data_IF_286241234750
#
_entry.id   IF_286241234750
#
_cell.length_a   1.000
_cell.length_b   1.000
_cell.length_c   1.000
_cell.angle_alpha   90.00
_cell.angle_beta   90.00
_cell.angle_gamma   90.00
#
_symmetry.space_group_name_H-M   'P 1'
#
loop_
_entity.id
_entity.type
_entity.pdbx_description
1 polymer ?
#
# COMPACT_ATOMS: atom_id res chain seq x y z
N UNK A 1 -71.03 42.36 28.27
CA UNK A 1 -71.50 41.85 29.77
C UNK A 1 -70.94 40.75 30.29
N UNK A 2 -69.63 40.56 30.35
CA UNK A 2 -70.01 41.09 32.52
C UNK A 2 -70.09 39.50 32.68
N UNK A 3 -69.05 39.15 34.01
CA UNK A 3 -69.07 38.28 35.03
C UNK A 3 -69.06 36.68 35.44
N UNK A 4 -68.34 35.98 35.51
CA UNK A 4 -67.28 35.87 36.52
C UNK A 4 -67.75 34.77 37.65
N UNK A 5 -66.34 34.29 38.03
CA UNK A 5 -66.58 33.12 39.17
C UNK A 5 -67.47 31.81 39.19
N UNK A 6 -66.26 30.66 39.44
CA UNK A 6 -65.77 29.89 40.56
C UNK A 6 -65.96 29.15 41.20
N UNK A 7 -65.80 27.78 40.99
CA UNK A 7 -66.00 27.16 42.64
C UNK A 7 -64.71 25.62 42.35
N UNK A 8 -63.88 26.35 43.53
CA UNK A 8 -62.77 25.02 43.97
C UNK A 8 -63.50 23.82 44.49
N UNK A 9 -63.11 22.30 44.21
CA UNK A 9 -63.54 21.31 45.28
C UNK A 9 -61.83 20.66 45.09
N UNK A 10 -60.91 20.91 46.13
CA UNK A 10 -59.93 20.31 46.27
C UNK A 10 -60.11 18.64 46.64
N UNK A 11 -59.08 17.88 46.10
CA UNK A 11 -58.61 16.55 46.20
C UNK A 11 -57.07 16.01 46.48
N UNK A 12 -56.75 16.24 48.10
CA UNK A 12 -55.45 16.63 48.63
C UNK A 12 -55.29 14.78 48.71
N UNK A 13 -54.28 13.99 48.34
CA UNK A 13 -54.40 12.46 48.46
C UNK A 13 -52.36 12.67 48.46
N UNK A 14 -51.89 12.95 49.86
CA UNK A 14 -50.74 12.70 49.82
C UNK A 14 -50.40 11.23 49.65
N UNK A 15 -48.96 10.53 49.46
CA UNK A 15 -48.22 9.72 49.69
C UNK A 15 -46.69 10.14 49.42
N UNK A 16 -46.41 9.60 50.42
CA UNK A 16 -45.25 10.37 50.95
C UNK A 16 -43.64 9.85 50.01
N UNK A 17 -42.55 10.34 49.76
CA UNK A 17 -41.25 9.27 50.12
C UNK A 17 -40.85 8.04 49.33
N UNK A 18 -40.65 8.41 48.20
CA UNK A 18 -39.83 7.16 47.29
C UNK A 18 -38.99 7.91 46.45
N UNK A 19 -37.55 8.03 46.85
CA UNK A 19 -36.60 8.25 45.78
C UNK A 19 -36.87 7.39 44.58
N UNK A 20 -37.32 7.94 43.77
CA UNK A 20 -37.24 7.26 42.12
C UNK A 20 -35.81 7.44 42.16
N UNK A 21 -35.24 6.42 42.00
CA UNK A 21 -33.67 6.43 41.48
C UNK A 21 -33.49 6.61 40.29
N UNK A 22 -32.72 8.05 39.91
CA UNK A 22 -32.88 8.57 38.42
C UNK A 22 -32.56 7.68 37.51
N UNK A 23 -33.72 6.43 36.94
CA UNK A 23 -33.33 6.01 35.45
C UNK A 23 -33.37 7.30 34.65
N UNK A 24 -31.83 7.99 34.30
CA UNK A 24 -31.31 8.24 33.61
C UNK A 24 -31.53 7.32 32.40
N UNK A 25 -32.95 7.09 31.35
CA UNK A 25 -32.85 6.74 30.42
C UNK A 25 -31.71 7.17 29.12
N UNK A 26 -30.87 6.16 28.23
CA UNK A 26 -29.99 7.26 27.38
C UNK A 26 -30.73 8.10 26.05
N UNK A 27 -30.89 8.94 26.17
CA UNK A 27 -31.83 9.87 25.22
C UNK A 27 -31.25 10.36 24.38
N UNK A 28 -30.97 9.41 23.04
CA UNK A 28 -30.22 9.73 21.74
C UNK A 28 -31.07 10.63 21.16
N UNK A 29 -29.38 11.75 21.13
CA UNK A 29 -30.19 13.33 20.35
C UNK A 29 -29.29 13.11 18.73
N UNK A 30 -30.52 13.23 18.01
CA UNK A 30 -30.35 13.64 16.57
C UNK A 30 -29.97 14.83 16.07
N UNK A 31 -28.81 14.91 15.67
CA UNK A 31 -28.38 16.93 15.44
C UNK A 31 -28.27 16.67 13.68
N UNK A 32 -29.08 17.76 13.14
CA UNK A 32 -29.08 17.60 11.47
C UNK A 32 -28.66 19.12 11.17
N UNK A 33 -27.53 19.64 10.48
CA UNK A 33 -27.32 20.61 9.49
C UNK A 33 -28.31 20.62 9.19
N UNK A 34 -28.85 22.41 8.56
CA UNK A 34 -30.08 22.62 8.01
C UNK A 34 -29.94 24.14 7.52
N UNK A 35 -28.60 24.77 7.18
CA UNK A 35 -28.83 25.85 6.61
C UNK A 35 -27.16 26.16 6.37
N UNK A 36 -27.03 27.17 4.77
CA UNK A 36 -25.99 27.66 4.74
C UNK A 36 -24.77 27.09 4.12
N UNK A 37 -23.25 27.80 3.70
CA UNK A 37 -22.75 27.01 2.78
C UNK A 37 -21.38 27.22 4.20
N UNK A 38 -21.38 27.83 5.41
CA UNK A 38 -20.47 27.92 6.55
C UNK A 38 -21.54 27.94 7.68
N UNK A 39 -20.61 26.84 8.51
CA UNK A 39 -21.18 26.58 10.03
C UNK A 39 -20.06 26.53 10.78
N UNK A 40 -20.43 26.92 12.09
CA UNK A 40 -19.46 26.15 13.56
C UNK A 40 -20.09 25.93 14.24
N UNK A 41 -19.32 24.86 14.80
CA UNK A 41 -20.08 23.69 16.06
C UNK A 41 -21.07 24.35 16.74
N UNK A 42 -20.26 25.63 17.43
CA UNK A 42 -20.68 26.51 18.76
C UNK A 42 -21.63 27.55 18.31
N UNK A 43 -22.07 27.82 16.70
CA UNK A 43 -23.28 28.53 16.29
C UNK A 43 -24.48 27.80 16.56
N UNK A 44 -25.37 27.79 17.40
CA UNK A 44 -26.56 26.76 17.21
C UNK A 44 -27.47 27.09 16.26
N UNK A 45 -27.26 28.47 15.77
CA UNK A 45 -28.71 29.01 14.99
C UNK A 45 -28.60 28.19 13.58
N UNK A 46 -27.78 27.07 13.12
CA UNK A 46 -27.39 26.83 12.18
C UNK A 46 -27.85 25.57 12.03
N UNK A 47 -27.61 24.58 13.09
CA UNK A 47 -28.36 23.35 13.42
C UNK A 47 -29.96 23.28 13.69
N UNK A 48 -30.49 22.45 13.12
CA UNK A 48 -32.19 21.63 13.06
C UNK A 48 -32.15 20.81 14.25
N UNK A 49 -32.93 21.28 14.92
CA UNK A 49 -32.98 20.88 16.35
C UNK A 49 -34.48 19.83 16.00
N UNK A 50 -34.40 18.62 16.17
CA UNK A 50 -35.31 17.81 16.25
C UNK A 50 -36.11 17.81 17.42
N UNK A 51 -35.62 18.56 18.52
CA UNK A 51 -36.47 18.96 19.77
C UNK A 51 -38.16 19.65 19.19
N UNK A 52 -38.74 18.51 19.64
CA UNK A 52 -40.23 19.70 19.79
C UNK A 52 -40.30 20.95 20.48
N UNK A 53 -40.02 21.90 19.34
CA UNK A 53 -40.40 23.62 20.11
C UNK A 53 -41.36 23.94 19.65
N UNK A 54 -42.16 24.04 21.34
CA UNK A 54 -43.51 24.14 21.40
C UNK A 54 -42.67 26.27 21.62
N UNK A 55 -42.98 27.00 20.07
CA UNK A 55 -42.83 28.93 20.87
C UNK A 55 -44.01 28.71 21.28
N UNK A 56 -44.50 29.11 22.60
CA UNK A 56 -45.81 29.94 23.06
C UNK A 56 -45.22 31.37 23.01
N UNK A 57 -45.94 32.25 22.29
CA UNK A 57 -45.77 33.89 21.85
C UNK A 57 -45.78 34.57 22.91
N UNK A 58 -45.68 35.47 23.52
CA UNK A 58 -44.66 36.17 22.81
C UNK A 58 -43.98 37.13 24.04
N UNK A 59 -42.58 36.94 24.70
CA UNK A 59 -42.18 38.05 25.89
C UNK A 59 -40.54 37.48 25.89
N UNK A 60 -40.05 36.78 25.82
CA UNK A 60 -38.38 36.21 26.07
C UNK A 60 -37.62 36.07 24.78
N UNK A 61 -36.46 36.72 25.11
CA UNK A 61 -35.39 36.66 23.76
C UNK A 61 -34.88 35.22 23.96
N UNK A 62 -34.80 34.77 22.80
CA UNK A 62 -33.87 33.75 22.59
C UNK A 62 -32.65 33.99 22.89
N UNK A 63 -32.02 33.43 24.02
CA UNK A 63 -30.72 33.05 23.88
C UNK A 63 -30.05 31.88 23.15
N UNK A 64 -28.99 32.44 22.34
CA UNK A 64 -28.26 30.68 22.09
C UNK A 64 -27.53 29.96 23.16
N UNK A 65 -28.70 28.64 23.37
CA UNK A 65 -28.20 27.65 24.03
C UNK A 65 -27.16 27.34 24.11
N UNK A 66 -26.27 27.02 25.09
CA UNK A 66 -24.99 26.53 25.26
C UNK A 66 -25.20 24.93 24.40
N UNK A 67 -24.47 24.75 23.69
CA UNK A 67 -24.56 23.29 23.46
C UNK A 67 -24.36 22.19 24.76
N UNK A 68 -25.01 21.20 24.88
CA UNK A 68 -24.87 20.71 26.25
C UNK A 68 -23.39 20.71 26.46
N UNK A 69 -22.72 21.19 27.72
CA UNK A 69 -21.35 20.66 27.85
C UNK A 69 -21.27 19.51 28.33
N UNK A 70 -20.09 18.79 28.00
CA UNK A 70 -20.21 17.26 28.19
C UNK A 70 -20.00 16.22 29.12
N UNK A 71 -20.13 17.11 30.14
CA UNK A 71 -19.81 16.46 31.18
C UNK A 71 -20.73 15.43 31.62
N UNK A 72 -21.94 14.66 31.05
CA UNK A 72 -22.98 14.23 31.11
C UNK A 72 -23.19 13.12 29.85
N UNK A 73 -22.92 11.89 30.15
CA UNK A 73 -23.47 10.57 29.80
C UNK A 73 -24.68 10.56 27.86
N UNK A 74 -24.84 11.62 27.66
CA UNK A 74 -25.44 11.72 26.39
C UNK A 74 -24.77 11.42 25.49
N UNK A 75 -25.80 10.44 24.05
CA UNK A 75 -25.12 10.60 22.84
C UNK A 75 -25.74 11.04 21.75
N UNK A 76 -24.89 11.95 21.25
CA UNK A 76 -25.25 12.38 20.06
C UNK A 76 -25.29 12.23 18.31
N UNK A 77 -26.18 11.60 17.93
CA UNK A 77 -25.61 11.32 16.59
C UNK A 77 -25.90 12.44 15.19
N UNK A 78 -25.00 13.11 14.58
CA UNK A 78 -24.31 14.21 13.79
C UNK A 78 -24.84 14.09 11.88
N UNK A 79 -25.35 14.49 11.69
CA UNK A 79 -25.72 14.40 9.79
C UNK A 79 -25.48 15.67 9.71
N UNK A 80 -24.01 15.71 8.60
CA UNK A 80 -23.99 16.90 7.52
C UNK A 80 -24.01 16.73 5.95
N UNK A 81 -25.15 16.86 5.50
CA UNK A 81 -25.47 16.83 4.21
C UNK A 81 -25.50 18.33 3.38
N UNK A 82 -24.88 18.55 2.66
CA UNK A 82 -24.88 19.23 1.80
C UNK A 82 -26.01 19.54 0.40
N UNK A 83 -26.42 18.41 0.28
CA UNK A 83 -27.63 17.62 -0.58
C UNK A 83 -29.10 18.51 -0.12
N UNK A 84 -29.07 17.88 1.20
CA UNK A 84 -30.22 18.51 2.22
C UNK A 84 -30.41 20.40 2.44
N UNK A 85 -28.80 20.88 2.40
CA UNK A 85 -29.11 21.67 2.50
C UNK A 85 -29.22 22.89 1.20
N UNK A 86 -29.48 21.77 0.56
CA UNK A 86 -29.34 22.70 -0.95
C UNK A 86 -28.30 23.53 -1.76
N UNK A 87 -27.08 23.42 -0.64
CA UNK A 87 -26.01 23.76 -0.66
C UNK A 87 -24.89 22.99 -2.20
N UNK A 88 -23.60 23.59 -3.10
CA UNK A 88 -23.03 22.97 -3.54
C UNK A 88 -21.75 22.27 -2.29
N UNK A 89 -21.44 23.03 -1.76
CA UNK A 89 -20.53 22.81 -0.20
C UNK A 89 -20.90 23.08 1.36
N UNK A 90 -20.52 22.17 2.04
CA UNK A 90 -20.69 22.69 3.41
C UNK A 90 -19.16 22.84 4.05
N UNK A 91 -19.33 24.54 4.67
CA UNK A 91 -17.87 24.25 5.49
C UNK A 91 -18.33 24.10 7.23
N UNK A 92 -17.61 23.17 7.39
CA UNK A 92 -18.01 22.95 9.38
C UNK A 92 -16.85 23.02 10.23
N UNK A 93 -16.62 24.07 10.82
CA UNK A 93 -15.48 24.52 11.22
C UNK A 93 -15.18 24.02 13.37
N UNK A 94 -14.51 23.19 13.74
CA UNK A 94 -14.61 22.78 14.61
C UNK A 94 -14.07 23.32 15.71
N UNK A 95 -14.54 23.80 16.83
CA UNK A 95 -13.73 24.53 17.94
C UNK A 95 -13.98 23.84 19.43
N UNK A 96 -12.56 23.66 19.67
CA UNK A 96 -12.73 22.89 21.01
C UNK A 96 -11.52 22.54 21.29
N UNK A 97 -11.00 23.11 22.19
CA UNK A 97 -9.51 22.55 22.97
C UNK A 97 -9.57 21.23 23.62
N UNK A 98 -11.09 20.75 24.05
CA UNK A 98 -11.22 19.58 24.69
C UNK A 98 -12.78 19.23 24.08
N UNK A 99 -12.87 18.27 22.83
CA UNK A 99 -14.21 18.40 21.91
C UNK A 99 -15.10 17.38 22.48
N UNK A 100 -16.22 18.26 22.34
CA UNK A 100 -17.70 17.28 22.76
C UNK A 100 -17.60 16.22 22.10
N UNK A 101 -18.30 14.96 22.95
CA UNK A 101 -17.68 13.67 22.59
C UNK A 101 -19.43 13.10 21.56
N UNK A 102 -19.00 12.66 20.34
CA UNK A 102 -19.99 12.09 19.42
C UNK A 102 -20.42 10.87 19.76
N UNK A 103 -21.40 10.26 19.62
CA UNK A 103 -21.39 8.96 19.26
C UNK A 103 -21.22 8.41 17.89
N UNK A 104 -22.08 8.94 16.66
CA UNK A 104 -22.08 9.18 15.60
C UNK A 104 -21.96 10.45 14.67
N UNK A 105 -20.84 10.44 13.59
CA UNK A 105 -21.30 11.70 12.84
C UNK A 105 -21.12 11.24 11.64
N UNK A 106 -22.13 11.45 10.40
CA UNK A 106 -21.89 11.15 8.82
C UNK A 106 -21.91 12.27 8.09
N UNK A 107 -21.38 12.26 6.88
CA UNK A 107 -20.90 13.62 5.81
C UNK A 107 -22.10 12.99 4.35
N UNK A 108 -22.63 14.18 4.27
CA UNK A 108 -23.06 13.59 2.97
C UNK A 108 -22.85 14.44 1.58
N UNK A 109 -22.71 14.18 0.13
CA UNK A 109 -22.74 15.57 -0.43
C UNK A 109 -20.93 16.06 -0.42
N UNK A 110 -20.61 17.25 -0.54
CA UNK A 110 -19.70 17.80 -0.71
C UNK A 110 -19.23 18.67 0.64
N UNK A 111 -18.57 17.77 1.74
CA UNK A 111 -18.42 18.67 3.08
C UNK A 111 -16.68 18.93 3.04
N UNK A 112 -16.28 20.12 3.77
CA UNK A 112 -15.15 20.63 4.58
C UNK A 112 -15.34 20.58 6.34
N UNK A 113 -14.17 19.90 6.44
CA UNK A 113 -14.27 19.80 8.06
C UNK A 113 -12.76 19.95 8.11
N UNK A 114 -13.34 21.46 8.43
CA UNK A 114 -12.32 22.48 9.23
C UNK A 114 -11.62 22.45 10.46
N UNK A 115 -10.56 22.72 10.61
CA UNK A 115 -9.83 22.95 12.01
C UNK A 115 -10.17 24.30 12.63
N UNK A 116 -10.99 24.61 13.84
CA UNK A 116 -10.91 26.23 13.94
C UNK A 116 -10.19 26.67 15.18
N UNK A 117 -8.71 27.53 14.83
CA UNK A 117 -8.38 27.97 16.23
C UNK A 117 -7.08 27.32 16.75
N UNK A 118 -6.89 26.77 17.78
CA UNK A 118 -5.43 26.36 17.96
C UNK A 118 -5.15 24.95 17.71
N UNK A 119 -3.98 24.66 17.95
CA UNK A 119 -3.34 23.81 17.65
C UNK A 119 -3.96 22.25 18.05
N UNK A 120 -4.79 22.28 18.69
CA UNK A 120 -5.78 21.27 19.71
C UNK A 120 -6.82 21.52 19.92
N UNK A 121 -7.15 20.99 18.44
CA UNK A 121 -9.21 20.46 17.97
C UNK A 121 -8.86 18.68 17.23
N UNK A 122 -9.67 18.16 18.61
CA UNK A 122 -9.75 16.94 18.33
C UNK A 122 -11.54 16.50 18.05
N UNK A 123 -11.89 15.73 16.70
CA UNK A 123 -13.32 15.14 17.30
C UNK A 123 -12.99 13.89 17.51
N UNK A 124 -13.88 13.83 18.94
CA UNK A 124 -13.93 12.50 19.37
C UNK A 124 -15.52 11.85 19.12
N UNK A 125 -15.00 10.55 18.22
CA UNK A 125 -16.02 9.65 18.25
C UNK A 125 -16.21 8.34 18.95
N UNK A 126 -17.31 8.01 19.41
CA UNK A 126 -17.54 6.78 20.68
C UNK A 126 -17.69 5.54 19.86
N UNK A 127 -18.62 5.58 18.92
CA UNK A 127 -19.06 4.30 18.06
C UNK A 127 -18.15 3.74 17.56
N UNK A 128 -17.99 2.63 17.59
CA UNK A 128 -16.87 1.90 16.61
C UNK A 128 -18.03 2.41 15.06
N UNK A 129 -17.08 2.87 14.04
CA UNK A 129 -17.44 3.29 13.07
C UNK A 129 -18.28 4.74 12.99
N UNK A 130 -17.98 5.17 13.77
CA UNK A 130 -19.67 6.08 14.15
C UNK A 130 -18.57 7.59 13.27
N UNK A 131 -17.42 7.56 12.52
CA UNK A 131 -17.14 8.34 11.46
C UNK A 131 -17.42 7.84 10.26
N UNK A 132 -18.83 8.47 9.42
CA UNK A 132 -19.16 7.74 8.13
C UNK A 132 -19.07 8.79 7.55
N UNK A 133 -18.20 8.52 6.01
CA UNK A 133 -18.59 9.03 4.98
C UNK A 133 -19.28 8.33 3.85
N UNK A 134 -19.82 9.42 3.36
CA UNK A 134 -21.18 9.03 1.92
C UNK A 134 -20.92 9.75 0.63
N UNK A 135 -20.07 10.69 0.84
CA UNK A 135 -19.83 11.87 0.40
C UNK A 135 -18.22 12.49 -0.55
N UNK A 136 -18.16 13.44 -0.87
CA UNK A 136 -17.32 14.17 -1.09
C UNK A 136 -16.30 14.54 0.31
N UNK A 137 -15.36 14.02 1.31
CA UNK A 137 -15.29 14.97 1.96
C UNK A 137 -13.87 15.12 2.20
N UNK A 138 -12.96 16.44 2.74
CA UNK A 138 -12.17 17.04 2.97
C UNK A 138 -12.19 17.33 4.67
N UNK A 139 -11.01 16.94 5.05
CA UNK A 139 -10.86 16.41 6.49
C UNK A 139 -9.37 16.85 7.05
N UNK A 140 -9.29 18.11 7.93
CA UNK A 140 -7.77 18.77 8.24
C UNK A 140 -7.99 19.25 9.93
N UNK A 141 -8.84 17.90 10.51
CA UNK A 141 -8.75 17.99 11.86
C UNK A 141 -8.29 16.46 12.16
N UNK A 142 -7.49 16.42 13.62
CA UNK A 142 -7.25 14.89 14.21
C UNK A 142 -8.87 14.33 14.73
N UNK A 143 -8.77 13.14 14.08
CA UNK A 143 -10.27 12.26 14.77
C UNK A 143 -9.67 11.11 15.37
N UNK A 144 -10.84 11.05 17.06
CA UNK A 144 -10.19 9.83 17.49
C UNK A 144 -11.52 9.00 17.30
N UNK A 145 -10.74 7.90 16.91
CA UNK A 145 -12.33 6.56 16.67
C UNK A 145 -12.37 6.66 15.28
N UNK A 146 -13.31 5.42 15.05
CA UNK A 146 -13.08 4.66 13.47
C UNK A 146 -13.59 5.81 12.40
N UNK A 147 -13.07 5.87 11.21
CA UNK A 147 -13.30 6.39 9.90
C UNK A 147 -13.41 5.65 8.86
N UNK A 148 -15.31 5.50 8.60
CA UNK A 148 -15.37 4.51 7.49
C UNK A 148 -15.47 5.02 6.01
N UNK A 149 -15.06 5.35 4.91
CA UNK A 149 -15.20 5.62 4.00
C UNK A 149 -15.55 4.69 2.81
N UNK A 150 -17.52 4.96 2.57
CA UNK A 150 -18.34 4.18 1.80
C UNK A 150 -17.80 4.18 0.67
N UNK A 151 -18.83 3.08 -0.11
CA UNK A 151 -18.74 2.72 -1.17
C UNK A 151 -18.87 3.72 -2.14
N UNK A 152 -18.08 4.00 -3.21
CA UNK A 152 -18.66 5.76 -3.96
C UNK A 152 -18.50 6.97 -3.38
N UNK A 153 -17.95 6.84 -2.11
CA UNK A 153 -17.27 8.14 -1.79
C UNK A 153 -15.83 8.62 -1.51
N UNK A 154 -15.47 9.44 -1.23
CA UNK A 154 -13.80 10.29 -1.56
C UNK A 154 -13.58 11.14 -0.32
N UNK A 155 -12.60 10.70 0.27
CA UNK A 155 -11.96 11.29 1.60
C UNK A 155 -10.53 12.12 0.41
N UNK A 156 -10.53 13.66 1.28
CA UNK A 156 -9.65 14.06 1.23
C UNK A 156 -8.63 14.34 2.47
N UNK A 157 -7.82 14.11 2.60
CA UNK A 157 -7.09 14.66 4.06
C UNK A 157 -6.33 15.53 3.39
N UNK A 158 -6.14 17.07 4.47
CA UNK A 158 -5.36 17.95 4.01
C UNK A 158 -4.84 18.61 5.77
N UNK A 159 -3.58 18.66 4.88
CA UNK A 159 -2.64 19.27 6.22
C UNK A 159 -2.07 17.98 6.45
N UNK A 160 -1.10 17.95 7.77
CA UNK A 160 -0.61 16.93 8.81
C UNK A 160 -1.73 16.75 9.83
N UNK A 161 -2.39 15.64 10.36
CA UNK A 161 -3.37 14.90 11.08
C UNK A 161 -3.19 14.21 11.55
N UNK A 162 -3.71 13.79 12.86
CA UNK A 162 -3.71 12.04 13.48
C UNK A 162 -5.15 11.45 13.57
N UNK A 163 -5.51 10.03 13.34
CA UNK A 163 -6.36 9.14 13.36
C UNK A 163 -6.07 8.21 14.33
N UNK A 164 -6.86 8.93 15.57
CA UNK A 164 -6.61 7.78 16.64
C UNK A 164 -8.09 6.77 16.42
N UNK A 165 -8.01 5.79 15.47
CA UNK A 165 -8.83 4.72 15.32
C UNK A 165 -8.12 4.05 14.17
N UNK A 166 -8.93 3.13 13.80
CA UNK A 166 -9.13 2.55 12.55
C UNK A 166 -9.65 3.16 11.55
N UNK A 167 -8.96 2.99 10.17
CA UNK A 167 -9.29 3.45 8.57
C UNK A 167 -10.11 2.44 7.52
N UNK A 168 -11.15 2.41 7.24
CA UNK A 168 -12.19 1.33 6.81
C UNK A 168 -12.16 2.15 5.31
N UNK A 169 -11.80 1.94 3.95
CA UNK A 169 -11.89 2.35 2.99
C UNK A 169 -12.70 1.66 1.76
N UNK A 170 -13.64 1.05 2.10
CA UNK A 170 -14.58 0.18 1.24
C UNK A 170 -14.35 0.39 -0.03
N UNK A 171 -14.52 -0.95 -0.48
CA UNK A 171 -14.54 -0.92 -2.39
C UNK A 171 -15.42 -0.30 -3.13
N UNK A 172 -14.55 0.47 -3.95
CA UNK A 172 -15.43 1.60 -4.95
C UNK A 172 -15.35 3.06 -4.19
N UNK A 173 -14.43 3.14 -2.64
CA UNK A 173 -14.14 4.50 -2.19
C UNK A 173 -12.83 4.24 -2.54
N UNK A 174 -12.29 5.98 -2.15
CA UNK A 174 -11.20 6.68 -2.75
C UNK A 174 -10.73 7.62 -1.61
N UNK A 175 -9.35 7.46 -1.31
CA UNK A 175 -8.89 8.34 0.38
C UNK A 175 -8.04 8.67 -0.70
N UNK A 176 -7.25 10.12 -0.38
CA UNK A 176 -6.13 11.47 -1.20
C UNK A 176 -5.63 11.67 0.34
N UNK A 177 -4.38 11.94 -0.07
CA UNK A 177 -3.22 11.95 0.89
C UNK A 177 -2.37 12.94 -0.29
N UNK A 178 -2.02 14.11 0.06
CA UNK A 178 -1.19 14.86 -0.72
C UNK A 178 -0.18 15.76 0.26
N UNK A 179 0.84 16.02 -0.17
CA UNK A 179 1.86 16.53 0.75
C UNK A 179 1.96 17.01 2.03
N UNK A 180 1.57 16.23 3.14
CA UNK A 180 1.28 15.67 4.26
C UNK A 180 0.95 14.49 4.57
N UNK A 181 1.57 13.84 5.90
CA UNK A 181 1.82 12.73 6.84
C UNK A 181 0.10 12.61 7.43
N UNK A 182 -0.29 11.59 7.11
CA UNK A 182 -1.73 10.94 7.99
C UNK A 182 -1.13 9.80 8.67
N UNK A 183 -0.90 9.92 10.20
CA UNK A 183 -0.76 9.49 11.12
C UNK A 183 -1.71 8.47 11.33
N UNK A 184 -2.02 7.31 11.91
CA UNK A 184 -3.30 6.49 12.67
C UNK A 184 -2.54 5.59 13.29
N UNK A 185 -2.51 6.90 14.43
CA UNK A 185 -1.52 6.16 15.75
C UNK A 185 -1.91 4.75 16.58
N UNK A 186 -3.21 4.81 16.45
CA UNK A 186 -3.81 3.68 17.48
C UNK A 186 -4.24 2.46 16.76
N UNK A 187 -4.77 2.80 15.02
CA UNK A 187 -5.67 1.88 14.47
C UNK A 187 -4.74 1.08 13.40
N UNK A 188 -5.36 0.47 12.28
CA UNK A 188 -5.27 -0.06 11.21
C UNK A 188 -5.86 0.55 9.67
N UNK A 189 -4.81 0.85 9.09
CA UNK A 189 -5.82 1.27 7.49
C UNK A 189 -6.08 -0.37 6.93
N UNK A 190 -7.29 -0.41 6.49
CA UNK A 190 -8.08 -1.15 5.74
C UNK A 190 -8.65 -0.58 4.84
N UNK A 191 -7.70 -1.23 3.61
CA UNK A 191 -7.95 -0.55 2.12
C UNK A 191 -8.81 -1.49 1.09
N UNK A 192 -10.18 -1.86 0.66
CA UNK A 192 -10.58 -2.09 -0.22
C UNK A 192 -11.12 -1.58 -1.63
N UNK A 193 -10.53 -0.10 -1.60
CA UNK A 193 -11.12 0.73 -2.23
C UNK A 193 -9.66 1.29 -2.83
N UNK A 194 -9.69 2.68 -2.48
CA UNK A 194 -8.10 3.36 -3.83
C UNK A 194 -7.63 4.04 -2.49
N UNK A 195 -6.29 4.27 -2.52
CA UNK A 195 -5.59 5.22 -1.61
C UNK A 195 -4.97 5.65 -2.75
N UNK A 196 -4.73 7.06 -2.82
CA UNK A 196 -3.70 7.92 -3.80
C UNK A 196 -2.82 8.36 -2.67
N UNK A 197 -1.41 8.60 -3.02
CA UNK A 197 -0.76 9.25 -2.19
C UNK A 197 0.76 9.85 -3.07
N UNK A 198 0.50 10.78 -2.74
CA UNK A 198 1.26 12.06 -4.01
C UNK A 198 2.10 13.29 -2.65
N UNK A 199 3.18 13.31 -3.67
CA UNK A 199 3.76 14.54 -3.34
C UNK A 199 4.39 14.65 -1.73
N UNK A 200 5.25 13.18 -1.37
CA UNK A 200 5.81 12.91 -0.62
C UNK A 200 4.60 12.83 0.87
N UNK A 201 3.41 12.83 0.50
CA UNK A 201 1.88 12.55 1.83
C UNK A 201 2.31 11.08 1.88
N UNK A 202 2.01 10.71 3.44
CA UNK A 202 2.57 9.28 3.73
C UNK A 202 0.95 9.16 4.20
N UNK A 203 0.51 7.31 4.53
CA UNK A 203 -0.42 7.17 5.21
C UNK A 203 -0.04 6.19 6.18
N UNK A 204 -0.47 6.29 7.07
CA UNK A 204 -0.38 5.24 8.05
C UNK A 204 0.82 5.60 9.16
N UNK A 205 0.34 4.79 10.45
CA UNK A 205 1.97 4.72 11.35
C UNK A 205 0.95 4.35 12.99
N UNK A 206 1.24 2.97 13.40
CA UNK A 206 0.47 2.19 14.60
C UNK A 206 0.70 1.11 14.36
N UNK A 207 -0.03 0.47 13.40
CA UNK A 207 -0.55 -0.87 13.67
C UNK A 207 0.00 -1.50 12.00
N UNK A 208 -1.39 -1.97 11.75
CA UNK A 208 -1.63 -2.44 9.76
C UNK A 208 -2.12 -2.00 9.17
N UNK A 209 -1.38 -2.11 7.91
CA UNK A 209 -1.83 -1.94 6.65
C UNK A 209 -2.08 -2.68 6.01
N UNK A 210 -3.79 -3.26 5.75
CA UNK A 210 -4.09 -4.11 5.10
C UNK A 210 -4.76 -3.90 3.62
N UNK A 211 -4.27 -4.51 2.73
CA UNK A 211 -4.39 -4.13 1.39
C UNK A 211 -5.21 -5.30 0.70
N UNK A 212 -6.65 -4.88 0.21
CA UNK A 212 -7.17 -5.66 -0.85
C UNK A 212 -7.52 -4.92 -2.02
N UNK A 213 -7.45 -3.55 -2.06
CA UNK A 213 -7.80 -3.14 -2.86
C UNK A 213 -6.74 -2.24 -3.97
N UNK A 214 -6.13 -0.95 -4.45
CA UNK A 214 -5.46 -0.41 -4.80
C UNK A 214 -4.73 0.68 -4.11
N UNK A 215 -3.45 0.52 -3.95
CA UNK A 215 -2.73 1.67 -3.72
C UNK A 215 -1.82 2.54 -4.19
N UNK A 216 -1.87 3.74 -5.23
CA UNK A 216 -1.24 4.48 -5.91
C UNK A 216 -0.15 5.60 -5.42
N UNK A 217 1.23 5.38 -5.93
CA UNK A 217 2.28 6.07 -5.34
C UNK A 217 2.40 7.34 -6.44
N UNK A 218 2.78 8.68 -6.03
CA UNK A 218 2.71 9.78 -6.71
C UNK A 218 4.36 10.38 -6.44
N UNK A 219 5.22 9.86 -5.88
CA UNK A 219 6.22 9.88 -4.54
C UNK A 219 5.38 10.31 -3.56
N UNK A 220 4.36 9.49 -3.17
CA UNK A 220 4.17 9.10 -1.35
C UNK A 220 4.67 8.17 -0.79
N UNK A 221 4.17 7.85 -0.19
CA UNK A 221 4.33 6.45 1.40
C UNK A 221 3.45 6.15 1.68
N UNK A 222 3.54 4.91 1.49
CA UNK A 222 2.21 3.84 2.41
C UNK A 222 3.52 3.21 3.45
N UNK A 223 2.96 3.62 4.76
CA UNK A 223 3.87 3.17 5.84
C UNK A 223 2.56 2.13 6.97
N UNK A 224 3.25 1.26 7.68
CA UNK A 224 2.49 0.56 8.72
C UNK A 224 3.35 -0.19 9.49
N UNK A 225 3.48 -0.48 10.50
CA UNK A 225 4.10 -1.69 11.24
C UNK A 225 4.42 -2.75 10.40
N UNK A 226 2.59 -3.15 9.69
CA UNK A 226 2.98 -4.46 9.50
C UNK A 226 2.49 -4.00 7.86
N UNK A 227 2.83 -4.24 6.86
CA UNK A 227 2.20 -3.85 5.30
C UNK A 227 1.55 -5.30 4.83
N UNK A 228 0.39 -5.91 4.63
CA UNK A 228 -0.08 -6.65 3.99
C UNK A 228 -0.86 -6.31 2.72
N UNK A 229 -0.19 -7.14 1.62
CA UNK A 229 -0.64 -6.38 0.37
C UNK A 229 -1.62 -8.04 -0.09
N UNK A 230 -2.95 -8.09 0.15
CA UNK A 230 -3.77 -9.35 -0.26
C UNK A 230 -3.61 -9.57 -1.93
N UNK A 231 -4.23 -11.19 -1.93
CA UNK A 231 -3.71 -11.51 -3.14
C UNK A 231 -4.85 -10.33 -4.18
N UNK A 232 -5.84 -9.72 -3.85
CA UNK A 232 -6.13 -8.81 -4.96
C UNK A 232 -5.90 -7.48 -4.77
N UNK A 233 -4.68 -7.72 -3.89
CA UNK A 233 -4.09 -5.62 -3.43
C UNK A 233 -3.61 -5.52 -4.71
N UNK A 234 -3.40 -4.03 -5.33
CA UNK A 234 -2.49 -3.52 -6.09
C UNK A 234 -1.65 -2.31 -5.36
N UNK A 235 -0.47 -2.62 -5.00
CA UNK A 235 0.60 -1.41 -4.99
C UNK A 235 1.47 -0.67 -6.43
N UNK A 236 0.62 0.48 -6.64
CA UNK A 236 1.56 1.11 -7.77
C UNK A 236 2.15 2.35 -7.61
N UNK A 237 3.32 2.59 -8.77
CA UNK A 237 3.89 3.40 -8.46
C UNK A 237 5.32 3.99 -8.47
N UNK A 238 5.59 5.44 -8.45
CA UNK A 238 6.97 5.65 -7.34
C UNK A 238 6.86 6.49 -6.28
N UNK A 239 8.16 5.77 -5.12
CA UNK A 239 7.93 6.46 -3.96
C UNK A 239 7.99 5.34 -2.74
N UNK A 240 7.46 4.68 -2.02
CA UNK A 240 7.87 3.96 -0.49
C UNK A 240 6.72 3.58 -0.14
N UNK A 241 7.01 2.06 0.35
CA UNK A 241 6.30 0.83 0.88
C UNK A 241 6.98 0.61 2.36
N UNK A 242 6.70 1.51 3.21
CA UNK A 242 7.51 1.20 4.41
C UNK A 242 6.94 0.38 5.64
N UNK A 243 7.70 -0.52 5.80
CA UNK A 243 7.36 -1.12 7.29
C UNK A 243 8.11 -1.45 8.41
N UNK A 244 7.81 -1.49 9.55
CA UNK A 244 8.37 -2.05 10.80
C UNK A 244 8.80 -3.52 11.08
N UNK A 245 7.72 -4.38 11.20
CA UNK A 245 7.60 -5.54 11.56
C UNK A 245 7.58 -6.82 10.39
N UNK A 246 7.59 -5.91 9.04
CA UNK A 246 7.15 -7.07 7.92
C UNK A 246 6.43 -6.47 6.55
N UNK A 247 6.40 -6.69 5.73
CA UNK A 247 6.04 -6.68 4.25
C UNK A 247 5.54 -8.04 3.72
N UNK A 248 4.50 -8.33 3.62
CA UNK A 248 4.01 -9.43 3.26
C UNK A 248 3.09 -9.25 1.97
N UNK A 249 3.51 -9.46 0.44
CA UNK A 249 3.49 -9.38 -0.70
C UNK A 249 2.65 -11.06 -1.32
N UNK A 250 0.93 -10.62 -1.07
CA UNK A 250 0.49 -12.17 -1.83
C UNK A 250 -0.18 -11.43 -2.95
N UNK A 251 -0.48 -10.32 -3.20
CA UNK A 251 -1.00 -9.64 -4.48
C UNK A 251 -0.21 -9.24 -5.41
N UNK A 252 -0.01 -7.84 -5.85
CA UNK A 252 0.81 -7.03 -7.09
C UNK A 252 1.18 -5.92 -6.60
N UNK A 253 2.90 -5.77 -6.43
CA UNK A 253 3.47 -4.37 -6.38
C UNK A 253 4.32 -4.16 -7.57
N UNK A 254 4.22 -2.90 -7.66
CA UNK A 254 4.96 -2.47 -8.92
C UNK A 254 4.88 -1.39 -9.22
N UNK A 255 6.51 -1.44 -9.44
CA UNK A 255 7.12 0.26 -9.75
C UNK A 255 6.60 0.55 -11.55
N UNK A 256 5.94 1.67 -11.37
CA UNK A 256 5.70 2.28 -12.50
C UNK A 256 6.34 3.44 -12.93
N UNK A 257 7.36 3.29 -13.20
CA UNK A 257 7.82 5.22 -13.92
C UNK A 257 8.24 5.52 -12.72
N UNK A 258 9.98 5.57 -12.54
CA UNK A 258 10.60 5.75 -11.40
C UNK A 258 10.99 5.12 -10.77
N UNK A 259 11.04 5.13 -9.35
CA UNK A 259 11.63 4.06 -8.65
C UNK A 259 10.76 4.23 -7.36
N UNK A 260 10.46 2.85 -7.18
CA UNK A 260 9.69 2.29 -5.80
C UNK A 260 10.54 1.63 -4.68
N UNK A 261 10.29 2.40 -3.43
CA UNK A 261 11.29 1.31 -2.53
C UNK A 261 10.19 0.81 -1.71
N UNK A 262 10.73 -0.95 -1.30
CA UNK A 262 10.22 -1.52 -0.50
C UNK A 262 11.14 -1.62 0.87
N UNK A 263 10.97 -1.62 1.85
CA UNK A 263 11.86 -0.99 3.48
C UNK A 263 11.14 -1.15 4.33
N UNK A 264 12.20 -2.33 5.27
CA UNK A 264 11.26 -3.05 5.99
C UNK A 264 12.29 -3.11 7.27
N UNK A 265 12.21 -2.91 8.44
CA UNK A 265 13.84 -1.79 9.64
C UNK A 265 13.91 -3.38 10.06
N UNK A 266 12.93 -3.75 11.07
CA UNK A 266 12.99 -5.31 11.71
C UNK A 266 12.51 -6.48 12.01
N UNK A 267 12.12 -6.63 10.30
CA UNK A 267 11.06 -7.30 9.88
C UNK A 267 11.71 -8.16 8.34
N UNK A 268 10.84 -8.93 8.27
CA UNK A 268 10.96 -9.99 6.96
C UNK A 268 10.12 -9.27 5.60
N UNK A 269 10.85 -9.09 4.60
CA UNK A 269 10.05 -8.88 3.13
C UNK A 269 9.61 -10.19 3.07
N UNK A 270 8.39 -10.96 2.47
CA UNK A 270 8.43 -12.01 1.72
C UNK A 270 7.18 -11.80 0.54
N UNK A 271 7.61 -12.24 -0.30
CA UNK A 271 6.78 -12.34 -1.74
C UNK A 271 6.14 -13.34 -1.81
N UNK A 272 5.24 -13.78 -2.00
CA UNK A 272 4.23 -14.67 -3.02
C UNK A 272 3.32 -14.45 -3.60
N UNK A 273 3.11 -13.21 -3.72
CA UNK A 273 2.58 -12.49 -5.01
C UNK A 273 3.60 -12.19 -6.52
N UNK A 274 3.18 -10.98 -6.41
CA UNK A 274 3.90 -10.53 -7.91
C UNK A 274 4.73 -9.47 -7.70
N UNK A 275 5.96 -9.05 -7.99
CA UNK A 275 6.50 -7.95 -7.91
C UNK A 275 7.08 -7.79 -9.30
N UNK A 276 6.38 -6.16 -9.84
CA UNK A 276 7.07 -5.96 -11.10
C UNK A 276 8.03 -4.53 -11.26
N UNK A 277 8.55 -4.66 -11.82
CA UNK A 277 9.86 -3.74 -12.52
C UNK A 277 8.93 -3.32 -13.80
N UNK A 278 8.59 -2.15 -13.98
CA UNK A 278 8.01 -1.66 -15.48
C UNK A 278 9.19 -1.31 -16.42
N UNK A 279 8.85 -1.17 -18.07
CA UNK A 279 10.17 -0.72 -18.62
C UNK A 279 10.43 0.86 -17.96
N UNK A 280 12.20 0.97 -17.61
CA UNK A 280 12.95 2.04 -17.11
C UNK A 280 12.21 2.73 -15.94
N UNK A 281 11.48 1.51 -14.99
CA UNK A 281 11.31 1.59 -13.44
C UNK A 281 12.31 0.96 -12.94
N UNK A 282 12.24 1.03 -11.26
CA UNK A 282 12.97 0.36 -10.59
C UNK A 282 12.77 -0.09 -9.06
N UNK A 283 12.76 -1.34 -9.11
CA UNK A 283 12.00 -1.53 -7.61
C UNK A 283 13.17 -1.73 -6.39
N UNK A 284 13.13 -0.95 -5.55
CA UNK A 284 14.65 -1.31 -4.65
C UNK A 284 13.78 -1.93 -3.14
N UNK A 285 14.37 -3.55 -3.23
CA UNK A 285 14.27 -3.74 -1.73
C UNK A 285 15.39 -3.29 -0.55
N UNK A 286 15.08 -2.91 0.60
CA UNK A 286 15.88 -3.24 1.88
C UNK A 286 15.19 -3.72 3.08
N UNK A 287 14.65 -4.96 3.14
CA UNK A 287 14.86 -5.29 4.49
C UNK A 287 15.90 -5.62 5.25
N UNK A 288 15.93 -5.91 6.61
CA UNK A 288 17.20 -6.04 7.46
C UNK A 288 17.82 -7.57 7.46
N UNK A 289 16.90 -8.52 6.95
CA UNK A 289 16.75 -9.84 6.47
C UNK A 289 17.28 -10.29 4.99
N UNK A 290 17.42 -11.68 4.55
CA UNK A 290 16.81 -12.36 3.29
C UNK A 290 16.29 -11.98 2.96
N UNK A 291 16.19 -12.05 1.48
CA UNK A 291 14.49 -11.42 0.81
C UNK A 291 14.24 -12.72 0.39
N UNK A 292 12.95 -13.00 0.81
CA UNK A 292 12.55 -14.37 0.38
C UNK A 292 11.59 -14.17 -0.33
N UNK A 293 11.74 -14.94 -2.02
CA UNK A 293 10.90 -14.75 -3.00
C UNK A 293 10.16 -16.42 -3.23
N UNK A 294 8.98 -17.00 -2.81
CA UNK A 294 8.33 -17.58 -3.41
C UNK A 294 6.41 -17.12 -4.46
N UNK A 295 7.29 -16.83 -4.84
CA UNK A 295 5.81 -15.51 -5.68
C UNK A 295 6.81 -15.26 -7.33
N UNK A 296 6.55 -14.33 -7.80
CA UNK A 296 6.69 -14.03 -9.28
C UNK A 296 7.75 -12.27 -8.72
N UNK A 297 8.58 -12.59 -9.58
CA UNK A 297 9.35 -10.99 -9.53
C UNK A 297 9.57 -10.91 -11.27
N UNK A 298 9.35 -9.81 -11.71
CA UNK A 298 9.69 -9.70 -13.29
C UNK A 298 10.13 -8.10 -13.44
N UNK A 299 11.35 -8.57 -14.17
CA UNK A 299 12.18 -7.38 -14.14
C UNK A 299 12.42 -7.13 -16.31
N UNK A 300 11.26 -6.25 -16.45
CA UNK A 300 11.07 -5.40 -17.27
C UNK A 300 12.27 -5.10 -18.74
N UNK A 301 12.64 -4.70 -19.70
CA UNK A 301 13.35 -3.73 -20.30
C UNK A 301 13.76 -3.05 -19.90
N UNK A 302 14.95 -2.27 -19.86
CA UNK A 302 15.50 -1.35 -18.95
C UNK A 302 14.76 -0.89 -17.68
N UNK A 303 14.16 -1.69 -17.02
CA UNK A 303 14.18 -1.90 -15.53
C UNK A 303 14.66 -2.67 -14.62
N UNK A 304 15.13 -2.30 -13.43
CA UNK A 304 15.38 -2.70 -12.54
C UNK A 304 14.77 -3.45 -11.15
N UNK A 305 15.25 -4.68 -10.82
CA UNK A 305 14.99 -5.41 -9.18
C UNK A 305 16.30 -5.36 -8.76
N UNK A 306 16.36 -4.16 -7.28
CA UNK A 306 17.75 -4.10 -6.51
C UNK A 306 17.88 -4.33 -4.77
N UNK A 307 17.89 -5.46 -4.82
CA UNK A 307 18.12 -5.81 -3.30
C UNK A 307 19.46 -5.70 -2.43
N UNK A 308 19.26 -4.82 -1.67
CA UNK A 308 20.29 -4.36 -1.05
C UNK A 308 20.52 -5.66 0.97
N UNK A 309 20.28 -7.01 0.30
CA UNK A 309 20.43 -8.20 0.84
C UNK A 309 21.12 -9.74 0.01
N UNK A 310 20.70 -10.77 0.53
CA UNK A 310 20.59 -12.00 -0.37
C UNK A 310 19.03 -11.88 -0.86
N UNK A 311 19.00 -12.57 -1.62
CA UNK A 311 17.94 -12.35 -2.47
C UNK A 311 17.50 -14.05 -2.93
N UNK A 312 16.84 -14.91 -1.72
CA UNK A 312 16.49 -16.01 -1.80
C UNK A 312 15.51 -16.41 -2.69
N UNK A 313 15.46 -17.08 -3.90
CA UNK A 313 14.24 -17.78 -4.43
C UNK A 313 13.88 -19.06 -4.11
N UNK A 314 13.47 -19.00 -3.04
CA UNK A 314 12.40 -20.44 -2.45
C UNK A 314 11.50 -21.38 -3.67
N UNK A 315 11.39 -22.12 -3.38
CA UNK A 315 10.77 -23.52 -4.47
C UNK A 315 9.58 -22.75 -4.36
N UNK A 316 9.16 -22.88 -6.24
CA UNK A 316 8.31 -22.20 -6.70
C UNK A 316 8.47 -20.93 -7.04
N UNK A 317 9.12 -20.41 -6.23
CA UNK A 317 9.56 -18.44 -7.15
C UNK A 317 9.96 -18.66 -8.59
N UNK A 318 9.27 -17.50 -9.10
CA UNK A 318 9.82 -17.34 -10.48
C UNK A 318 10.50 -15.76 -10.85
N UNK A 319 11.44 -16.16 -11.71
CA UNK A 319 12.12 -14.70 -11.70
C UNK A 319 12.59 -14.32 -12.83
N UNK A 320 11.34 -13.42 -13.57
CA UNK A 320 11.83 -13.51 -14.92
C UNK A 320 12.35 -12.66 -15.56
N UNK A 321 13.48 -12.63 -16.07
CA UNK A 321 14.48 -11.37 -16.71
C UNK A 321 13.53 -11.25 -18.56
N UNK A 322 13.45 -10.00 -18.90
CA UNK A 322 12.98 -9.83 -20.07
C UNK A 322 13.76 -8.19 -20.83
N UNK A 323 14.38 -8.26 -19.95
CA UNK A 323 15.72 -7.42 -20.88
C UNK A 323 16.02 -6.38 -19.81
N UNK A 324 15.78 -6.31 -18.26
CA UNK A 324 16.54 -5.32 -17.53
C UNK A 324 17.13 -6.43 -16.23
N UNK A 325 17.19 -5.72 -15.34
CA UNK A 325 18.53 -6.09 -14.37
C UNK A 325 18.08 -6.09 -13.36
N UNK A 326 18.53 -7.90 -12.38
CA UNK A 326 18.62 -7.94 -11.23
C UNK A 326 19.78 -8.01 -10.40
N UNK A 327 19.50 -7.61 -9.71
CA UNK A 327 20.71 -7.34 -8.66
C UNK A 327 20.43 -7.59 -6.97
N UNK A 328 21.01 -7.91 -6.16
CA UNK A 328 21.57 -8.07 -4.86
C UNK A 328 23.35 -8.76 -4.54
N UNK A 329 23.13 -8.78 -3.13
CA UNK A 329 24.26 -8.88 -2.64
C UNK A 329 24.83 -10.84 -3.16
N UNK A 330 23.75 -11.94 -3.03
CA UNK A 330 23.29 -12.51 -3.75
C UNK A 330 22.46 -13.50 -3.87
N UNK A 331 22.41 -14.21 -4.78
CA UNK A 331 20.93 -14.88 -5.31
C UNK A 331 21.62 -15.96 -5.34
N UNK A 332 20.11 -16.59 -4.33
CA UNK A 332 20.06 -18.05 -4.02
C UNK A 332 19.26 -18.61 -4.57
N UNK A 333 19.27 -19.75 -6.16
CA UNK A 333 18.45 -20.36 -6.43
C UNK A 333 17.98 -21.71 -5.63
N UNK A 334 16.73 -21.88 -5.22
CA UNK A 334 16.11 -22.71 -4.79
C UNK A 334 15.61 -24.41 -5.61
N UNK A 335 16.01 -25.38 -4.75
CA UNK A 335 15.12 -26.69 -5.46
C UNK A 335 13.57 -26.09 -5.80
N UNK A 336 12.88 -26.52 -7.00
CA UNK A 336 11.59 -26.18 -7.92
C UNK A 336 11.61 -24.75 -8.21
N UNK A 337 12.79 -23.86 -7.87
CA UNK A 337 12.48 -22.66 -8.02
C UNK A 337 12.92 -22.09 -9.33
N UNK A 338 12.47 -21.19 -10.43
CA UNK A 338 12.96 -20.91 -11.62
C UNK A 338 13.03 -19.50 -11.77
N UNK A 339 14.72 -19.04 -12.31
CA UNK A 339 15.20 -17.86 -12.42
C UNK A 339 15.95 -18.04 -14.40
N UNK A 340 14.54 -17.42 -14.96
CA UNK A 340 14.89 -17.48 -16.59
C UNK A 340 14.20 -16.20 -17.30
N UNK A 341 15.22 -16.27 -18.59
CA UNK A 341 15.04 -14.78 -19.71
C UNK A 341 16.21 -14.13 -19.93
N UNK A 342 16.45 -13.02 -19.79
CA UNK A 342 17.75 -12.17 -20.57
C UNK A 342 18.29 -11.04 -19.95
N UNK A 343 19.23 -10.44 -19.26
CA UNK A 343 19.33 -9.53 -19.47
C UNK A 343 20.68 -9.17 -18.40
N UNK A 344 20.38 -8.14 -17.17
CA UNK A 344 21.93 -8.10 -15.89
C UNK A 344 21.68 -8.64 -15.02
N UNK A 345 22.58 -9.66 -14.66
CA UNK A 345 22.52 -10.11 -13.42
C UNK A 345 23.93 -9.94 -12.35
N UNK A 346 23.10 -8.74 -11.35
CA UNK A 346 24.23 -8.36 -10.73
C UNK A 346 24.79 -8.41 -8.81
N UNK A 347 26.09 -9.40 -8.81
CA UNK A 347 26.02 -10.29 -6.95
C UNK A 347 26.25 -11.51 -7.86
N UNK A 348 26.34 -12.30 -6.40
CA UNK A 348 27.07 -13.55 -6.37
C UNK A 348 25.92 -14.57 -7.01
N UNK A 349 26.01 -15.48 -7.11
CA UNK A 349 25.08 -16.46 -7.89
C UNK A 349 25.09 -18.15 -7.31
N UNK A 350 24.45 -18.36 -6.49
CA UNK A 350 24.34 -19.68 -5.73
C UNK A 350 23.35 -20.53 -6.42
N UNK A 351 23.51 -21.70 -6.88
CA UNK A 351 22.61 -22.65 -7.48
C UNK A 351 22.50 -23.93 -6.59
N UNK A 352 21.39 -24.00 -6.04
CA UNK A 352 21.44 -24.73 -5.18
C UNK A 352 21.37 -26.27 -5.33
N UNK A 353 20.97 -27.82 -4.84
CA UNK A 353 20.62 -28.83 -5.35
C UNK A 353 20.22 -29.05 -5.90
N UNK A 354 19.72 -29.66 -7.27
CA UNK A 354 18.63 -29.45 -7.74
C UNK A 354 17.62 -28.35 -8.64
N UNK A 355 18.21 -27.12 -8.58
CA UNK A 355 17.95 -25.63 -8.51
C UNK A 355 18.32 -25.56 -10.10
N UNK A 356 17.81 -24.68 -10.67
CA UNK A 356 17.57 -24.19 -12.05
C UNK A 356 17.70 -22.91 -12.72
N UNK A 357 18.70 -22.60 -13.58
CA UNK A 357 18.70 -21.32 -13.90
C UNK A 357 18.61 -21.67 -15.82
N UNK A 358 17.72 -20.97 -16.60
CA UNK A 358 17.67 -20.81 -17.87
C UNK A 358 17.88 -19.59 -18.70
N UNK A 359 18.78 -19.55 -19.00
CA UNK A 359 19.27 -17.95 -20.03
C UNK A 359 18.42 -18.03 -21.06
N UNK A 360 18.00 -17.49 -21.67
CA UNK A 360 17.60 -17.18 -23.14
C UNK A 360 17.63 -16.32 -23.97
N UNK A 361 19.05 -15.90 -24.66
CA UNK A 361 19.25 -14.50 -25.33
C UNK A 361 20.62 -13.74 -24.50
N UNK A 362 21.35 -12.82 -24.85
CA UNK A 362 22.07 -12.16 -24.23
C UNK A 362 22.18 -11.75 -22.36
N UNK A 363 22.85 -12.23 -21.75
CA UNK A 363 22.99 -12.25 -20.40
C UNK A 363 24.17 -11.78 -19.72
N UNK A 364 24.56 -10.76 -18.81
CA UNK A 364 25.68 -10.60 -18.19
C UNK A 364 25.13 -11.14 -16.74
N UNK A 365 26.31 -11.88 -15.80
CA UNK A 365 26.81 -12.30 -14.65
C UNK A 365 27.57 -11.28 -14.17
N UNK A 366 27.40 -10.38 -13.08
CA UNK A 366 28.70 -9.49 -12.51
C UNK A 366 28.49 -9.95 -11.14
N UNK A 367 29.19 -10.98 -10.79
CA UNK A 367 28.93 -11.50 -9.61
C UNK A 367 30.05 -13.09 -9.76
N UNK A 368 30.50 -13.74 -8.82
CA UNK A 368 31.13 -15.65 -8.95
C UNK A 368 29.66 -16.38 -8.74
N UNK A 369 29.79 -17.34 -9.64
CA UNK A 369 28.64 -18.38 -9.52
C UNK A 369 29.14 -19.68 -9.17
N UNK A 370 27.90 -20.17 -8.04
CA UNK A 370 28.54 -21.81 -7.60
C UNK A 370 27.17 -22.20 -8.01
N UNK A 371 27.97 -23.80 -8.83
CA UNK A 371 26.63 -24.60 -9.57
C UNK A 371 26.56 -25.69 -7.85
N UNK A 372 25.96 -26.36 -7.89
CA UNK A 372 25.84 -27.42 -6.62
C UNK A 372 25.33 -28.84 -7.21
N UNK A 373 25.61 -29.73 -6.26
CA UNK A 373 25.25 -30.96 -7.44
C UNK A 373 24.17 -31.32 -7.80
N UNK A 374 24.23 -31.66 -9.18
CA UNK A 374 22.72 -31.74 -9.71
C UNK A 374 22.05 -30.14 -10.56
N UNK A 375 22.96 -29.20 -9.82
CA UNK A 375 21.48 -27.73 -10.09
C UNK A 375 22.24 -27.93 -11.61
N UNK A 376 21.18 -26.93 -12.46
CA UNK A 376 21.60 -26.84 -14.12
C UNK A 376 21.62 -25.32 -14.30
N UNK A 377 22.73 -25.00 -14.60
CA UNK A 377 22.77 -23.56 -15.52
C UNK A 377 22.91 -23.87 -16.92
N UNK A 378 21.33 -23.82 -17.70
CA UNK A 378 21.09 -23.39 -18.93
C UNK A 378 21.03 -22.13 -19.70
N UNK A 379 22.23 -22.30 -20.58
CA UNK A 379 22.37 -21.14 -21.64
C UNK A 379 21.78 -21.78 -23.23
N UNK A 380 20.86 -21.09 -23.63
CA UNK A 380 20.16 -20.73 -24.65
C UNK A 380 20.37 -19.94 -25.96
N UNK A 381 20.33 -19.96 -26.96
CA UNK A 381 20.16 -19.20 -28.82
C UNK A 381 20.78 -17.84 -27.68
N UNK A 382 22.07 -17.82 -27.17
CA UNK A 382 22.42 -16.22 -26.43
C UNK A 382 24.01 -16.62 -26.32
N UNK A 383 24.44 -15.47 -25.53
CA UNK A 383 25.92 -15.39 -25.22
C UNK A 383 25.79 -14.91 -23.65
N UNK A 384 26.22 -16.13 -22.86
CA UNK A 384 26.21 -15.50 -21.22
C UNK A 384 27.71 -15.17 -21.18
N UNK A 385 28.17 -14.00 -20.65
CA UNK A 385 29.14 -13.60 -19.57
C UNK A 385 29.40 -13.67 -18.39
N UNK A 386 30.21 -14.30 -17.66
CA UNK A 386 30.06 -14.24 -16.05
C UNK A 386 32.02 -13.89 -16.24
N UNK A 387 31.49 -12.88 -15.59
CA UNK A 387 32.82 -11.83 -14.55
C UNK A 387 33.76 -12.48 -13.77
N UNK A 388 32.72 -12.72 -12.73
CA UNK A 388 33.17 -13.74 -11.63
C UNK A 388 33.38 -14.85 -11.68
N UNK A 389 34.05 -15.53 -10.83
CA UNK A 389 34.84 -17.27 -11.14
C UNK A 389 33.17 -17.67 -10.86
N UNK A 390 33.64 -19.10 -11.90
CA UNK A 390 32.64 -19.53 -11.70
C UNK A 390 32.92 -21.43 -10.82
N UNK A 391 32.49 -21.51 -9.84
CA UNK A 391 32.62 -23.11 -9.20
C UNK A 391 31.46 -24.28 -9.63
N UNK A 392 31.83 -25.11 -10.40
CA UNK A 392 31.09 -26.10 -10.53
C UNK A 392 31.16 -27.45 -9.95
N UNK A 393 30.18 -27.79 -8.83
CA UNK A 393 30.46 -28.85 -8.14
C UNK A 393 29.67 -30.22 -8.98
N UNK A 394 30.20 -30.67 -9.04
CA UNK A 394 29.05 -32.18 -9.78
C UNK A 394 27.99 -31.49 -10.62
N UNK A 395 27.47 -30.08 -10.62
CA UNK A 395 26.20 -29.52 -11.66
C UNK A 395 26.60 -29.88 -12.76
N UNK A 396 25.54 -29.38 -13.65
CA UNK A 396 25.61 -28.93 -15.16
C UNK A 396 25.77 -27.74 -15.60
N UNK A 397 26.19 -27.48 -16.71
CA UNK A 397 26.36 -26.22 -17.70
C UNK A 397 25.35 -26.90 -18.95
N UNK A 398 24.12 -26.49 -19.31
CA UNK A 398 23.83 -26.63 -20.75
C UNK A 398 23.58 -25.84 -21.77
N UNK A 399 24.28 -25.83 -22.61
CA UNK A 399 24.25 -24.82 -23.62
C UNK A 399 23.54 -25.29 -24.84
N UNK A 400 22.56 -24.40 -25.13
CA UNK A 400 21.64 -25.01 -26.30
C UNK A 400 21.54 -23.53 -27.14
N UNK A 401 22.80 -24.12 -28.07
CA UNK A 401 22.80 -23.02 -29.28
C UNK A 401 23.67 -21.92 -28.68
N UNK A 402 23.52 -21.75 -27.53
CA UNK A 402 24.09 -20.78 -26.45
C UNK A 402 25.56 -20.82 -26.34
N UNK A 403 26.63 -20.19 -25.53
CA UNK A 403 27.54 -19.94 -25.59
C UNK A 403 27.77 -19.11 -24.15
N UNK A 404 28.66 -19.59 -23.09
CA UNK A 404 28.98 -19.40 -22.37
C UNK A 404 30.77 -18.86 -22.32
N UNK A 405 30.78 -17.25 -21.43
CA UNK A 405 32.66 -16.88 -21.47
C UNK A 405 32.80 -16.41 -20.12
N UNK A 406 33.41 -18.26 -19.17
CA UNK A 406 34.38 -17.56 -17.84
C UNK A 406 35.15 -16.97 -17.92
N UNK A 407 35.01 -15.04 -17.65
CA UNK A 407 35.94 -14.42 -18.05
C UNK A 407 36.91 -13.95 -16.93
N UNK A 408 36.22 -14.80 -15.17
CA UNK A 408 36.80 -14.95 -14.23
C UNK A 408 37.31 -16.21 -13.91
N UNK A 409 37.49 -16.82 -14.82
CA UNK A 409 37.60 -18.53 -15.06
C UNK A 409 37.05 -19.54 -14.47
N UNK A 410 36.80 -21.00 -14.35
CA UNK A 410 36.78 -22.13 -13.92
C UNK A 410 36.87 -22.88 -13.11
N UNK A 411 36.69 -23.14 -11.99
CA UNK A 411 36.69 -24.48 -11.24
C UNK A 411 35.57 -25.94 -11.68
N UNK A 412 36.51 -26.46 -12.07
CA UNK A 412 35.86 -27.55 -12.44
C UNK A 412 35.86 -28.72 -11.85
N UNK A 413 34.38 -29.10 -11.01
CA UNK A 413 34.55 -30.47 -9.79
C UNK A 413 34.00 -31.20 -10.54
N UNK A 414 34.68 -31.82 -11.55
CA UNK A 414 33.66 -33.12 -12.13
C UNK A 414 31.69 -31.99 -12.52
N UNK A 415 32.03 -31.24 -13.09
CA UNK A 415 31.08 -30.58 -13.95
C UNK A 415 30.35 -31.34 -15.25
N UNK A 416 29.41 -31.41 -15.54
CA UNK A 416 28.81 -31.97 -16.94
C UNK A 416 28.56 -30.32 -17.48
N UNK A 417 29.27 -30.26 -18.60
CA UNK A 417 29.37 -29.40 -19.89
C UNK A 417 28.53 -29.90 -20.95
N UNK A 418 27.45 -29.49 -21.12
CA UNK A 418 27.17 -30.15 -22.88
C UNK A 418 26.74 -29.37 -23.37
N UNK A 419 27.35 -29.19 -24.94
CA UNK A 419 27.25 -28.46 -25.83
C UNK A 419 25.87 -29.02 -26.57
N UNK A 420 24.67 -28.89 -27.00
CA UNK A 420 23.70 -28.79 -27.98
C UNK A 420 23.48 -28.12 -28.79
N UNK A 421 23.29 -28.53 -29.73
CA UNK A 421 22.70 -27.45 -31.16
C UNK A 421 21.03 -26.58 -30.72
N UNK A 422 21.60 -25.41 -30.85
CA UNK A 422 20.23 -24.68 -30.29
C UNK A 422 19.30 -24.84 -31.94
N UNK A 423 17.44 -24.34 -31.54
CA UNK A 423 17.09 -24.12 -32.54
C UNK A 423 17.42 -22.96 -33.28
N UNK A 424 17.85 -21.87 -33.10
CA UNK A 424 18.02 -20.38 -34.02
C UNK A 424 19.46 -20.26 -34.32
N UNK A 425 20.49 -20.49 -33.18
CA UNK A 425 21.90 -21.05 -33.08
C UNK A 425 22.75 -22.03 -32.78
N UNK A 426 23.65 -22.58 -33.69
CA UNK A 426 24.17 -23.63 -33.39
C UNK A 426 25.86 -23.21 -32.98
N UNK A 427 26.78 -23.86 -31.89
CA UNK A 427 27.77 -23.40 -31.14
C UNK A 427 28.97 -23.35 -32.44
N UNK A 428 29.09 -24.35 -33.51
CA UNK A 428 29.90 -23.76 -34.47
C UNK A 428 29.04 -23.40 -35.93
N UNK A 429 28.17 -22.86 -35.83
CA UNK A 429 27.77 -22.38 -37.13
C UNK A 429 28.46 -20.79 -37.01
N UNK A 430 29.38 -20.31 -37.09
CA UNK A 430 30.10 -18.81 -37.15
C UNK A 430 29.62 -18.38 -38.50
N UNK A 431 28.97 -18.79 -39.62
CA UNK A 431 28.64 -17.98 -40.38
C UNK A 431 27.16 -18.10 -40.24
N UNK A 432 26.66 -18.16 -39.39
CA UNK A 432 25.23 -18.22 -39.05
C UNK A 432 24.40 -18.77 -40.24
N UNK A 433 24.67 -19.86 -41.16
CA UNK A 433 23.59 -20.60 -42.00
C UNK A 433 23.00 -21.56 -41.39
N UNK A 434 22.87 -21.68 -40.27
CA UNK A 434 22.37 -22.89 -39.62
C UNK A 434 22.57 -24.45 -39.76
N UNK A 435 24.13 -24.59 -40.41
CA UNK A 435 24.39 -25.99 -40.56
C UNK A 435 25.85 -25.62 -39.99
N UNK A 436 26.26 -26.78 -38.98
CA UNK A 436 28.28 -26.69 -38.63
C UNK A 436 28.12 -27.76 -39.86
N UNK A 437 29.30 -26.87 -40.66
CA UNK A 437 30.09 -27.13 -41.88
C UNK A 437 31.21 -26.59 -41.75
N UNK A 438 31.80 -26.95 -42.92
CA UNK A 438 33.37 -26.59 -42.80
C UNK A 438 33.99 -25.22 -43.36
N UNK A 439 32.52 -24.45 -43.70
CA UNK A 439 32.45 -23.32 -43.83
C UNK A 439 32.41 -22.55 -42.88
N UNK A 440 32.40 -22.57 -41.66
CA UNK A 440 32.11 -22.33 -40.17
C UNK A 440 33.82 -22.61 -39.37
N UNK A 441 33.74 -23.55 -40.00
CA UNK A 441 35.81 -23.82 -39.87
C UNK A 441 36.57 -22.21 -40.57
N UNK A 442 36.01 -22.58 -42.00
CA UNK A 442 36.77 -21.69 -42.53
C UNK A 442 36.57 -20.34 -41.96
N UNK A 443 35.69 -19.63 -41.82
CA UNK A 443 35.14 -18.40 -40.97
C UNK A 443 35.66 -18.16 -40.02
N UNK A 444 35.49 -19.18 -38.86
CA UNK A 444 36.71 -19.57 -37.56
C UNK A 444 38.11 -18.85 -37.35
N UNK A 445 38.41 -19.96 -38.94
CA UNK A 445 40.09 -19.45 -39.12
C UNK A 445 40.18 -18.64 -39.83
N UNK A 446 39.34 -17.61 -40.44
CA UNK A 446 39.65 -16.17 -40.71
C UNK A 446 39.54 -15.22 -40.30
N UNK A 447 38.36 -15.52 -39.10
CA UNK A 447 38.63 -14.16 -38.14
C UNK A 447 39.19 -14.30 -37.04
N UNK A 448 39.84 -15.91 -36.17
CA UNK A 448 40.89 -16.00 -35.59
C UNK A 448 42.42 -15.72 -35.73
N UNK A 449 42.44 -16.75 -37.37
CA UNK A 449 43.89 -16.77 -37.01
C UNK A 449 44.65 -15.24 -38.01
N UNK A 450 44.21 -15.11 -38.25
CA UNK A 450 44.48 -13.89 -39.11
C UNK A 450 43.87 -12.06 -38.53
N UNK A 451 43.48 -12.46 -37.14
CA UNK A 451 43.64 -10.96 -36.17
C UNK A 451 44.34 -11.19 -34.96
N UNK A 452 45.03 -12.32 -35.08
CA UNK A 452 46.43 -12.56 -34.21
C UNK A 452 47.31 -12.08 -34.15
N UNK A 453 47.47 -10.72 -34.32
CA UNK A 453 49.68 -10.29 -34.55
C UNK A 453 49.87 -10.52 -33.55
N UNK A 454 50.93 -11.13 -34.24
CA UNK A 454 52.07 -11.84 -33.59
C UNK A 454 53.03 -10.63 -32.68
#
# INVERSE_FOLDING_TARGET
MSHRFLICSTILLLFAGASLGGVVLPMDIDVFWCGGEWGSWMDGDNWCDNILWFCDPPQSPCRPYQWPDNNDTLSFYVSIDSNDAGVERVHVTWEGSYGPTVSEIEFRGDVHLLKWGGPWNELIVVEPNGFLNYGDLRVEIDVRGDIVNTSGSAIVFSGHLNVFGDLYNEAGALVKVSRDDIDIEDGAVHNAGQIWLAGNGGIGEGHLFSNTGTVRLFNGMCNGKAVVNWQEGLIKGSGFVTSNEGLWNLGTIKAAGGSLLLYVEDGKLANKGKLISNPGASLHITPTEDFNNAGMIEVNRDGAVTADCNLVNEPNGHIGLLGGTLSADCIIQEDDAVLSGFGGITGDVVINPNGSIQLTGPTSIVGDVEINPNAILEVSDGITLITGHTTCNNGTIRMVGGRVIFQGGLTNNNCNIFPEPGLYTNMADYNLDGKVNSKDFAYFANVWLWQAEL
#
